data_IF_354676172568
#
_entry.id   IF_354676172568
#
_cell.length_a   1.000
_cell.length_b   1.000
_cell.length_c   1.000
_cell.angle_alpha   90.00
_cell.angle_beta   90.00
_cell.angle_gamma   90.00
#
_symmetry.space_group_name_H-M   'P 1'
#
loop_
_entity.id
_entity.type
_entity.pdbx_description
1 polymer ?
#
# COMPACT_ATOMS: atom_id res chain seq x y z
N UNK A 1 28.33 -7.99 27.98
CA UNK A 1 28.24 -7.00 26.54
C UNK A 1 29.18 -6.87 25.87
N UNK A 2 29.17 -7.18 24.68
CA UNK A 2 30.68 -7.51 23.67
C UNK A 2 30.81 -6.18 23.21
N UNK A 3 29.90 -5.70 22.48
CA UNK A 3 29.78 -4.43 21.59
C UNK A 3 28.13 -3.50 21.77
N UNK A 4 28.55 -2.12 22.12
CA UNK A 4 26.93 -1.21 21.45
C UNK A 4 27.28 -0.58 20.90
N UNK A 5 26.33 -0.42 20.35
CA UNK A 5 26.03 -0.23 18.60
C UNK A 5 24.73 1.46 18.97
N UNK A 6 25.46 2.38 18.51
CA UNK A 6 24.34 3.82 18.23
C UNK A 6 24.01 4.02 16.70
N UNK A 7 22.35 3.28 16.72
CA UNK A 7 21.98 3.13 15.53
C UNK A 7 20.72 4.28 15.33
N UNK A 8 20.89 4.94 14.10
CA UNK A 8 19.98 5.60 13.69
C UNK A 8 19.07 5.76 12.59
N UNK A 9 17.87 6.04 12.36
CA UNK A 9 17.23 5.32 11.19
C UNK A 9 16.94 6.34 9.95
N UNK A 10 16.99 5.79 8.85
CA UNK A 10 17.25 7.01 7.79
C UNK A 10 16.53 7.85 7.51
N UNK A 11 16.55 9.21 7.74
CA UNK A 11 15.64 10.07 7.82
C UNK A 11 15.91 10.89 8.98
N UNK A 12 15.86 10.33 9.86
CA UNK A 12 16.31 10.84 11.11
C UNK A 12 17.67 11.77 11.22
N UNK A 13 17.37 12.80 11.08
CA UNK A 13 19.33 14.26 11.58
C UNK A 13 19.38 14.45 12.47
N UNK A 14 18.67 14.38 13.90
CA UNK A 14 19.40 14.37 15.01
C UNK A 14 20.29 13.41 15.56
N UNK A 15 20.74 13.48 16.12
CA UNK A 15 21.42 12.56 17.59
C UNK A 15 20.77 12.29 18.76
N UNK A 16 19.62 12.97 18.98
CA UNK A 16 19.14 12.73 19.60
C UNK A 16 17.72 11.62 19.78
N UNK A 17 17.44 11.63 18.20
CA UNK A 17 16.72 10.61 17.64
C UNK A 17 17.56 8.96 17.53
N UNK A 18 18.91 8.70 17.93
CA UNK A 18 19.58 7.61 17.86
C UNK A 18 19.10 6.39 18.84
N UNK A 19 19.19 5.22 19.01
CA UNK A 19 18.70 4.72 19.61
C UNK A 19 20.04 3.15 19.81
N UNK A 20 20.20 2.83 20.94
CA UNK A 20 21.55 1.59 21.12
C UNK A 20 21.16 0.23 21.27
N UNK A 21 21.39 -0.17 20.64
CA UNK A 21 21.55 -1.78 20.35
C UNK A 21 22.77 -2.69 21.01
N UNK A 22 22.36 -3.29 22.00
CA UNK A 22 23.16 -4.18 22.78
C UNK A 22 23.40 -5.47 22.24
N UNK A 23 24.84 -5.96 21.72
CA UNK A 23 24.65 -7.16 21.64
C UNK A 23 25.90 -7.56 22.53
N UNK A 24 25.31 -9.20 22.72
CA UNK A 24 25.95 -9.68 23.70
C UNK A 24 27.19 -10.79 23.52
N UNK A 25 27.98 -11.12 24.62
CA UNK A 25 28.42 -12.71 23.96
C UNK A 25 28.17 -13.97 23.32
N UNK A 26 27.03 -13.74 24.04
CA UNK A 26 25.91 -14.60 23.59
C UNK A 26 24.61 -14.20 23.36
N UNK A 27 23.87 -14.07 21.92
CA UNK A 27 22.95 -13.54 21.90
C UNK A 27 21.66 -15.22 21.96
N UNK A 28 20.40 -14.60 22.64
CA UNK A 28 19.49 -15.74 22.40
C UNK A 28 18.07 -14.98 21.76
N UNK A 29 17.65 -15.69 20.63
CA UNK A 29 16.68 -15.95 19.29
C UNK A 29 15.73 -16.83 19.80
N UNK A 30 14.78 -16.31 20.85
CA UNK A 30 14.17 -17.38 21.31
C UNK A 30 14.58 -18.47 22.04
N UNK A 31 14.85 -19.89 21.69
CA UNK A 31 15.19 -20.68 21.76
C UNK A 31 16.39 -21.35 21.09
N UNK A 32 17.21 -20.29 20.74
CA UNK A 32 18.15 -20.25 19.67
C UNK A 32 19.43 -19.79 20.44
N UNK A 33 20.57 -20.02 20.80
CA UNK A 33 21.58 -19.32 21.29
C UNK A 33 22.74 -19.16 20.40
N UNK A 34 23.32 -18.36 19.69
CA UNK A 34 24.05 -17.93 18.93
C UNK A 34 25.13 -17.08 19.54
N UNK A 35 26.92 -17.12 19.87
CA UNK A 35 28.17 -16.41 19.70
C UNK A 35 28.25 -15.57 19.03
N UNK A 36 28.82 -14.24 19.72
CA UNK A 36 28.85 -13.41 18.89
C UNK A 36 29.73 -13.92 17.75
N UNK A 37 30.45 -14.81 17.69
CA UNK A 37 31.69 -14.67 16.64
C UNK A 37 30.96 -15.71 15.38
N UNK A 38 30.05 -16.00 15.65
CA UNK A 38 28.90 -16.82 14.91
C UNK A 38 27.71 -16.05 14.36
N UNK A 39 27.38 -14.96 14.83
CA UNK A 39 26.23 -14.19 14.84
C UNK A 39 26.55 -13.20 13.51
N UNK A 40 25.17 -13.11 12.55
CA UNK A 40 25.33 -12.82 11.50
C UNK A 40 25.09 -11.31 11.06
N UNK A 41 25.05 -10.89 10.21
CA UNK A 41 24.45 -9.63 10.35
C UNK A 41 22.53 -9.92 9.81
N UNK A 42 21.88 -10.69 9.43
CA UNK A 42 20.74 -11.20 9.55
C UNK A 42 20.51 -11.02 10.73
N UNK A 43 21.23 -11.50 11.84
CA UNK A 43 20.80 -11.59 13.12
C UNK A 43 20.37 -10.24 14.05
N UNK A 44 21.62 -9.58 13.87
CA UNK A 44 21.57 -8.16 13.94
C UNK A 44 20.50 -7.34 13.62
N UNK A 45 19.91 -7.77 12.42
CA UNK A 45 18.82 -6.76 11.76
C UNK A 45 17.27 -7.32 12.56
N UNK A 46 17.12 -8.45 13.00
CA UNK A 46 16.04 -8.90 13.78
C UNK A 46 16.06 -8.49 15.72
N UNK A 47 17.66 -8.02 15.97
CA UNK A 47 17.23 -7.34 17.39
C UNK A 47 16.91 -5.53 17.02
N UNK A 48 17.46 -5.16 16.23
CA UNK A 48 16.90 -3.96 15.40
C UNK A 48 15.67 -4.01 15.78
N UNK A 49 14.67 -4.91 15.15
CA UNK A 49 13.76 -4.82 15.05
C UNK A 49 12.72 -4.82 16.31
N UNK A 50 13.45 -5.86 16.88
CA UNK A 50 12.47 -6.00 18.45
C UNK A 50 12.89 -4.93 19.13
N UNK A 51 13.75 -4.47 19.21
CA UNK A 51 14.02 -3.09 20.19
C UNK A 51 12.99 -2.04 19.60
N UNK A 52 12.35 -1.84 17.97
CA UNK A 52 11.82 -0.80 17.70
C UNK A 52 10.18 -1.55 16.59
N UNK A 53 9.78 -2.61 17.40
CA UNK A 53 8.50 -3.29 17.27
C UNK A 53 7.29 -2.78 17.55
N UNK A 54 7.75 -2.22 18.31
CA UNK A 54 5.97 -0.63 18.71
C UNK A 54 6.20 0.13 17.40
N UNK A 55 7.12 0.74 16.81
CA UNK A 55 7.44 1.70 15.78
C UNK A 55 7.51 1.11 14.29
N UNK A 56 7.43 0.10 14.01
CA UNK A 56 8.17 -0.61 12.67
C UNK A 56 6.99 -1.57 12.08
N UNK A 57 6.47 -2.23 12.71
CA UNK A 57 5.71 -3.04 12.32
C UNK A 57 6.20 -4.09 10.90
N UNK A 58 7.32 -4.07 10.59
CA UNK A 58 7.88 -4.90 9.45
C UNK A 58 8.99 -5.88 9.74
N UNK A 59 9.26 -6.79 9.12
CA UNK A 59 9.73 -7.55 8.88
C UNK A 59 11.73 -7.59 9.08
N UNK A 60 12.33 -8.58 9.11
CA UNK A 60 14.12 -8.55 9.43
C UNK A 60 14.71 -8.20 7.76
N UNK A 61 13.93 -8.87 6.40
CA UNK A 61 14.33 -8.66 5.42
C UNK A 61 13.79 -7.08 4.58
N UNK A 62 12.79 -6.31 4.88
CA UNK A 62 13.01 -5.33 4.88
C UNK A 62 13.74 -3.99 5.23
N UNK A 63 14.83 -4.48 6.00
CA UNK A 63 16.01 -3.36 6.55
C UNK A 63 17.34 -3.47 5.85
N UNK A 64 17.97 -2.73 5.55
CA UNK A 64 19.03 -2.60 4.62
C UNK A 64 19.65 -2.18 6.11
N UNK A 65 21.15 -2.10 6.29
CA UNK A 65 21.62 -1.48 7.42
C UNK A 65 23.39 -1.20 6.56
N UNK A 66 23.89 0.27 7.19
CA UNK A 66 24.92 0.72 6.54
C UNK A 66 25.92 1.08 7.73
N UNK A 67 27.26 0.25 7.78
CA UNK A 67 27.98 0.63 9.00
C UNK A 67 28.27 2.38 8.37
N UNK A 68 28.41 2.69 9.27
CA UNK A 68 28.86 4.10 9.49
C UNK A 68 30.42 4.66 10.60
N UNK A 69 30.36 5.72 10.24
CA UNK A 69 31.27 6.46 11.85
C UNK A 69 30.93 7.68 11.78
N UNK A 70 30.21 8.26 12.08
CA UNK A 70 29.86 10.00 12.41
C UNK A 70 29.63 9.84 13.74
N UNK A 71 30.61 11.07 13.95
CA UNK A 71 30.57 12.18 15.02
C UNK A 71 29.69 13.17 15.14
N UNK A 72 29.11 13.43 16.44
CA UNK A 72 28.48 14.80 16.01
C UNK A 72 28.96 16.12 15.90
N UNK A 73 29.81 16.46 16.01
CA UNK A 73 30.45 17.37 14.80
C UNK A 73 30.46 17.07 13.54
N UNK A 74 29.79 16.08 12.84
CA UNK A 74 29.47 15.89 11.32
C UNK A 74 28.67 15.39 11.42
N UNK A 75 27.03 16.34 12.41
CA UNK A 75 25.83 16.09 12.22
C UNK A 75 25.03 15.92 10.65
N UNK A 76 25.78 17.26 10.41
CA UNK A 76 25.55 18.03 8.70
C UNK A 76 25.94 16.41 7.58
N UNK A 77 26.56 15.33 7.79
CA UNK A 77 26.46 14.04 6.67
C UNK A 77 25.52 13.69 6.99
N UNK A 78 24.67 13.49 8.09
CA UNK A 78 23.74 12.59 8.12
C UNK A 78 22.36 13.43 7.31
N UNK A 79 22.26 14.73 6.30
CA UNK A 79 21.54 15.07 6.12
C UNK A 79 21.48 14.83 4.69
N UNK A 80 22.92 14.48 4.17
CA UNK A 80 23.39 14.02 2.62
C UNK A 80 22.48 12.97 2.48
N UNK A 81 22.25 11.93 3.68
CA UNK A 81 22.09 10.85 3.21
C UNK A 81 20.75 10.60 2.73
N UNK A 82 20.31 10.27 1.76
CA UNK A 82 18.91 10.34 1.33
C UNK A 82 18.93 9.44 0.67
N UNK A 83 19.51 8.34 0.07
CA UNK A 83 18.95 6.84 -1.18
C UNK A 83 20.23 5.94 -1.55
N UNK A 84 19.95 4.87 -2.04
CA UNK A 84 20.93 4.39 -2.08
C UNK A 84 22.31 4.50 -2.92
N UNK A 85 21.82 5.76 -3.68
CA UNK A 85 22.76 6.89 -4.80
C UNK A 85 23.55 7.78 -3.94
N UNK A 86 22.97 8.08 -2.69
CA UNK A 86 23.45 9.42 -1.96
C UNK A 86 24.46 8.73 -1.11
N UNK A 87 25.25 8.11 -1.27
CA UNK A 87 26.58 7.67 0.26
C UNK A 87 26.84 8.15 0.69
N UNK A 88 27.02 8.63 2.01
CA UNK A 88 27.94 9.41 2.91
C UNK A 88 29.51 8.48 2.12
N UNK A 89 30.47 9.86 2.57
CA UNK A 89 31.84 9.36 1.98
C UNK A 89 32.50 8.27 3.35
N UNK A 90 32.69 6.79 2.86
CA UNK A 90 33.02 5.94 3.88
C UNK A 90 31.45 5.37 4.24
N UNK A 91 30.69 5.10 4.18
CA UNK A 91 29.37 4.48 4.51
C UNK A 91 29.75 2.81 3.68
N UNK A 92 30.04 1.77 4.78
CA UNK A 92 29.94 0.50 4.43
C UNK A 92 28.21 -0.41 4.37
N UNK A 93 28.14 -0.54 3.68
CA UNK A 93 27.12 -1.92 3.30
C UNK A 93 27.02 -3.11 4.17
N UNK A 94 26.33 -3.85 5.17
CA UNK A 94 26.01 -4.97 6.11
C UNK A 94 26.00 -5.48 5.17
N UNK A 95 26.77 -6.51 4.40
CA UNK A 95 25.65 -7.71 3.77
C UNK A 95 25.58 -9.11 4.97
N UNK A 96 23.75 -9.63 4.63
CA UNK A 96 23.30 -9.86 5.62
C UNK A 96 24.01 -11.61 6.23
N UNK A 97 24.13 -11.69 5.11
CA UNK A 97 25.46 -13.19 5.28
C UNK A 97 26.60 -13.35 6.04
N UNK A 98 27.39 -12.08 5.45
CA UNK A 98 28.22 -11.97 6.55
C UNK A 98 28.61 -12.02 8.19
N UNK A 99 29.79 -12.44 9.07
CA UNK A 99 29.38 -12.69 10.71
C UNK A 99 29.83 -11.02 10.65
N UNK A 100 29.24 -10.07 11.93
CA UNK A 100 29.13 -9.36 12.62
C UNK A 100 30.64 -8.74 12.76
N UNK A 101 31.56 -9.52 13.44
CA UNK A 101 32.73 -9.60 13.11
C UNK A 101 33.31 -9.45 12.28
N UNK A 102 33.02 -9.09 10.70
CA UNK A 102 33.69 -9.17 9.74
C UNK A 102 33.47 -7.29 9.60
N UNK A 103 32.75 -6.60 10.38
CA UNK A 103 32.67 -5.03 10.25
C UNK A 103 33.19 -4.33 11.75
N UNK A 104 32.80 -5.02 12.77
CA UNK A 104 32.95 -4.57 13.82
C UNK A 104 33.85 -5.32 14.76
N UNK A 105 35.34 -6.09 14.46
CA UNK A 105 36.44 -6.58 15.18
C UNK A 105 36.81 -5.53 15.75
N UNK A 106 37.29 -4.10 15.51
CA UNK A 106 38.11 -3.44 16.30
C UNK A 106 37.13 -3.09 17.55
N UNK A 107 37.18 -3.15 18.72
CA UNK A 107 36.93 -3.05 19.72
C UNK A 107 36.85 -2.03 20.60
N UNK A 108 36.81 -0.89 20.22
CA UNK A 108 36.61 0.84 20.48
C UNK A 108 35.63 1.21 19.21
N UNK A 109 34.29 1.03 19.47
CA UNK A 109 33.63 2.20 19.17
C UNK A 109 33.88 3.07 19.57
N UNK A 110 33.50 4.44 19.03
CA UNK A 110 33.50 5.66 19.71
C UNK A 110 32.26 5.76 20.27
N UNK A 111 32.11 5.50 21.63
CA UNK A 111 30.86 5.68 21.83
C UNK A 111 29.93 6.91 21.85
N UNK A 112 30.37 7.71 21.20
CA UNK A 112 29.42 8.84 20.80
C UNK A 112 29.23 9.34 19.38
N UNK A 113 29.81 8.11 18.61
CA UNK A 113 29.20 7.77 17.27
C UNK A 113 28.24 7.43 16.76
N UNK A 114 27.36 7.84 15.58
CA UNK A 114 26.37 6.79 15.11
C UNK A 114 27.17 5.61 14.62
N UNK A 115 26.68 4.84 14.38
CA UNK A 115 27.70 3.43 14.16
C UNK A 115 27.39 2.24 12.88
N UNK A 116 25.87 2.67 13.13
CA UNK A 116 24.81 1.63 11.96
C UNK A 116 23.69 3.11 11.65
N UNK A 117 23.35 3.04 10.12
CA UNK A 117 22.09 3.50 9.80
C UNK A 117 21.52 2.39 9.09
N UNK A 118 20.03 2.82 9.74
CA UNK A 118 19.13 1.57 9.63
C UNK A 118 17.56 1.96 8.52
N UNK A 119 18.37 1.79 7.42
CA UNK A 119 17.33 2.09 6.29
C UNK A 119 16.38 0.81 5.87
N UNK A 120 15.32 1.51 6.49
CA UNK A 120 13.95 0.39 5.93
C UNK A 120 14.27 0.80 4.43
N UNK A 121 14.46 -0.62 3.70
CA UNK A 121 14.26 -0.66 2.56
C UNK A 121 12.84 -0.32 2.45
N UNK A 122 12.58 0.93 1.98
CA UNK A 122 11.14 1.10 1.76
C UNK A 122 10.75 -0.10 0.52
N UNK A 123 9.53 -0.81 1.02
CA UNK A 123 8.62 -1.45 -0.28
C UNK A 123 8.67 -1.06 -0.90
N UNK A 124 9.41 -1.44 -2.23
CA UNK A 124 9.48 -0.57 -3.62
C UNK A 124 7.86 -0.09 -3.53
N UNK A 125 7.84 1.62 -3.61
CA UNK A 125 6.42 2.26 -3.34
C UNK A 125 5.63 1.50 -4.74
N UNK A 126 4.40 1.49 -4.35
CA UNK A 126 3.73 0.44 -5.27
C UNK A 126 3.95 1.80 -6.85
N UNK A 127 3.96 2.97 -6.42
CA UNK A 127 4.08 4.17 -7.71
C UNK A 127 5.06 3.46 -9.00
N UNK A 128 6.73 3.21 -7.86
CA UNK A 128 7.79 2.69 -9.05
C UNK A 128 7.60 1.63 -9.46
N UNK A 129 7.09 0.78 -8.80
CA UNK A 129 6.26 -0.62 -9.82
C UNK A 129 5.70 -0.66 -10.48
N UNK A 130 4.57 0.22 -10.78
CA UNK A 130 4.07 0.98 -11.61
C UNK A 130 4.83 1.60 -12.53
N UNK A 131 5.77 2.54 -12.17
CA UNK A 131 6.67 3.32 -13.19
C UNK A 131 7.22 2.01 -13.90
N UNK A 132 7.76 0.56 -13.76
CA UNK A 132 8.59 -0.46 -13.92
C UNK A 132 7.75 -1.22 -15.20
N UNK A 133 6.52 -1.31 -14.66
CA UNK A 133 5.62 -1.90 -15.13
C UNK A 133 5.01 -1.27 -16.49
N UNK A 134 5.14 0.20 -16.23
CA UNK A 134 4.45 0.76 -17.66
C UNK A 134 5.49 1.42 -18.57
N UNK A 135 6.81 1.24 -17.97
CA UNK A 135 8.00 1.84 -19.07
C UNK A 135 8.04 1.67 -20.53
N UNK A 136 7.78 0.40 -20.87
CA UNK A 136 7.68 -0.06 -22.24
C UNK A 136 5.99 -0.01 -23.02
N UNK A 137 4.91 0.15 -22.24
CA UNK A 137 3.51 0.24 -22.87
C UNK A 137 3.34 1.79 -23.28
N UNK A 138 2.66 1.49 -24.62
CA UNK A 138 1.96 2.57 -25.25
C UNK A 138 1.16 3.19 -24.45
N UNK A 139 1.05 4.75 -24.78
CA UNK A 139 0.01 5.72 -24.77
C UNK A 139 -0.74 5.58 -26.09
N UNK A 140 -2.24 5.81 -25.72
CA UNK A 140 -3.51 6.16 -26.82
C UNK A 140 -3.23 7.85 -26.95
N UNK A 141 -3.08 8.53 -27.62
CA UNK A 141 -3.93 9.69 -27.78
C UNK A 141 -4.90 10.27 -27.87
N UNK A 142 -5.96 8.69 -28.07
CA UNK A 142 -7.34 9.32 -28.52
C UNK A 142 -8.43 8.33 -27.10
N UNK A 143 -8.54 8.91 -25.95
CA UNK A 143 -9.89 9.00 -25.07
C UNK A 143 -10.07 10.12 -25.33
N UNK A 144 -11.14 10.39 -25.80
CA UNK A 144 -11.77 11.20 -25.59
C UNK A 144 -12.77 11.10 -24.01
N UNK A 145 -12.93 11.91 -23.37
CA UNK A 145 -13.52 12.07 -22.08
C UNK A 145 -15.06 10.91 -22.14
N UNK A 146 -14.99 9.88 -20.86
CA UNK A 146 -16.16 8.94 -21.18
C UNK A 146 -17.63 9.99 -20.52
N UNK A 147 -18.56 10.02 -21.92
CA UNK A 147 -19.50 11.14 -21.61
C UNK A 147 -19.23 12.35 -22.74
N UNK A 148 -19.76 12.27 -23.45
CA UNK A 148 -19.92 13.77 -24.12
C UNK A 148 -20.08 14.70 -23.31
N UNK A 149 -20.37 15.97 -22.55
CA UNK A 149 -20.78 16.91 -22.01
C UNK A 149 -21.93 17.86 -22.86
N UNK A 150 -22.39 17.05 -24.04
CA UNK A 150 -23.26 17.90 -24.71
C UNK A 150 -24.81 17.36 -24.61
N UNK A 151 -25.10 16.94 -24.17
CA UNK A 151 -26.39 16.46 -23.32
C UNK A 151 -26.51 16.97 -22.26
N UNK A 152 -27.86 18.03 -22.24
CA UNK A 152 -28.27 18.39 -20.87
C UNK A 152 -28.32 17.64 -19.30
N UNK A 153 -27.78 18.10 -18.50
CA UNK A 153 -28.20 17.28 -17.28
C UNK A 153 -29.55 17.05 -17.05
N UNK A 154 -30.21 16.34 -16.19
CA UNK A 154 -31.56 16.17 -15.89
C UNK A 154 -31.07 16.75 -14.88
N UNK A 155 -31.99 17.85 -14.06
CA UNK A 155 -32.16 17.83 -12.57
C UNK A 155 -32.52 16.88 -11.79
N UNK A 156 -31.88 15.84 -11.52
CA UNK A 156 -32.62 15.06 -10.67
C UNK A 156 -32.00 15.15 -9.17
N UNK A 157 -32.91 14.64 -8.38
CA UNK A 157 -32.78 15.03 -7.21
C UNK A 157 -31.88 13.65 -6.40
N UNK A 158 -31.08 14.34 -6.18
CA UNK A 158 -29.54 13.87 -5.40
C UNK A 158 -29.72 13.90 -3.71
N UNK A 159 -30.78 14.45 -3.29
CA UNK A 159 -30.21 14.95 -1.29
C UNK A 159 -30.55 13.36 -0.77
N UNK A 160 -30.88 12.57 -1.06
CA UNK A 160 -30.78 11.44 -0.68
C UNK A 160 -29.22 11.24 -0.27
N UNK A 161 -28.83 10.68 -1.65
CA UNK A 161 -27.31 10.22 -1.94
C UNK A 161 -26.54 11.23 -0.95
N UNK A 162 -26.40 12.36 -1.09
CA UNK A 162 -25.67 13.95 -0.71
C UNK A 162 -25.77 12.98 0.90
N UNK A 163 -26.91 13.11 1.38
CA UNK A 163 -27.31 12.95 2.85
C UNK A 163 -26.22 11.79 3.59
N UNK A 164 -26.53 10.59 2.38
CA UNK A 164 -25.93 9.10 3.12
C UNK A 164 -24.17 9.39 3.05
N UNK A 165 -24.14 10.16 2.21
CA UNK A 165 -22.38 9.93 2.23
C UNK A 165 -21.91 11.22 3.43
N UNK A 166 -22.69 12.18 3.11
CA UNK A 166 -22.18 13.45 4.54
C UNK A 166 -22.36 12.48 5.88
N UNK A 167 -23.48 11.70 5.93
CA UNK A 167 -23.52 10.91 7.21
C UNK A 167 -22.19 9.68 7.08
N UNK A 168 -21.73 9.21 6.22
CA UNK A 168 -20.67 8.09 6.42
C UNK A 168 -19.32 8.99 6.63
N UNK A 169 -18.91 10.35 5.95
CA UNK A 169 -17.68 11.34 6.16
C UNK A 169 -17.77 11.36 7.59
N UNK A 170 -18.84 11.98 7.94
CA UNK A 170 -19.41 12.82 9.84
C UNK A 170 -18.71 11.18 10.94
N UNK A 171 -19.15 10.36 10.76
CA UNK A 171 -18.88 9.46 11.43
C UNK A 171 -17.71 8.45 11.24
N UNK A 172 -17.05 8.72 9.93
CA UNK A 172 -15.73 8.13 9.98
C UNK A 172 -14.68 8.88 10.36
N UNK A 173 -14.31 10.71 10.15
CA UNK A 173 -13.63 11.12 10.52
C UNK A 173 -13.58 11.79 11.76
N UNK A 174 -14.75 12.29 12.49
CA UNK A 174 -14.83 12.80 13.66
C UNK A 174 -15.04 12.17 15.19
N UNK A 175 -15.29 10.57 15.31
CA UNK A 175 -15.27 10.45 16.33
C UNK A 175 -14.32 9.08 16.78
N UNK A 176 -14.44 8.67 17.79
CA UNK A 176 -12.86 8.19 18.23
C UNK A 176 -13.05 6.87 18.60
N UNK A 177 -14.24 6.58 18.12
CA UNK A 177 -14.69 4.64 18.55
C UNK A 177 -14.59 3.97 17.00
N UNK A 178 -13.62 2.76 17.48
CA UNK A 178 -13.95 1.83 16.58
C UNK A 178 -15.03 1.11 16.29
N UNK A 179 -15.53 2.41 14.43
CA UNK A 179 -16.63 1.62 13.70
C UNK A 179 -16.82 0.59 13.75
N UNK A 180 -18.38 -0.07 14.12
CA UNK A 180 -18.74 -1.19 13.35
C UNK A 180 -19.38 -1.38 11.96
N UNK A 181 -18.85 -2.52 11.16
CA UNK A 181 -19.08 -1.57 9.60
C UNK A 181 -20.21 -1.58 9.12
N UNK A 182 -21.45 -1.75 10.30
CA UNK A 182 -22.72 -1.57 10.02
C UNK A 182 -23.23 -0.38 10.33
N UNK A 183 -22.60 0.82 10.54
CA UNK A 183 -23.08 1.86 10.66
C UNK A 183 -22.91 2.91 9.30
N UNK A 184 -22.04 2.37 8.12
CA UNK A 184 -21.91 2.86 7.41
C UNK A 184 -22.88 2.68 6.30
N UNK A 185 -23.25 3.01 5.79
CA UNK A 185 -24.12 3.47 4.24
C UNK A 185 -23.12 2.76 3.09
N UNK A 186 -24.03 1.94 2.38
CA UNK A 186 -23.54 1.87 0.75
C UNK A 186 -24.62 2.55 -0.43
N UNK A 187 -24.67 3.21 -1.29
CA UNK A 187 -25.54 3.42 -2.43
C UNK A 187 -25.10 2.53 -3.22
N UNK A 188 -26.89 1.93 -3.61
CA UNK A 188 -27.00 0.97 -4.45
C UNK A 188 -28.27 1.13 -5.53
N UNK A 189 -27.76 1.55 -6.60
CA UNK A 189 -28.63 2.23 -7.37
C UNK A 189 -29.20 0.31 -8.52
N UNK A 190 -30.49 -0.18 -8.15
CA UNK A 190 -30.78 -0.91 -8.88
C UNK A 190 -31.86 -0.66 -10.13
N UNK A 191 -31.52 -1.61 -11.30
CA UNK A 191 -32.52 -1.55 -11.98
C UNK A 191 -31.90 -2.00 -13.76
N UNK A 192 -32.76 -2.35 -14.52
CA UNK A 192 -32.15 -2.64 -15.83
C UNK A 192 -31.24 -2.01 -16.66
N UNK A 193 -30.44 -2.69 -17.28
CA UNK A 193 -29.91 -2.19 -19.16
C UNK A 193 -30.21 -0.87 -19.04
N UNK A 194 -28.86 0.42 -19.15
CA UNK A 194 -30.05 1.47 -20.21
C UNK A 194 -30.17 2.53 -19.69
N UNK A 195 -30.79 2.47 -18.03
CA UNK A 195 -31.45 3.84 -17.48
C UNK A 195 -30.70 4.66 -16.62
N UNK A 196 -29.46 4.56 -17.33
CA UNK A 196 -28.83 5.90 -16.73
C UNK A 196 -27.77 6.24 -15.26
N UNK A 197 -28.09 4.12 -14.51
CA UNK A 197 -26.87 4.14 -13.60
C UNK A 197 -25.59 5.07 -13.63
N UNK A 198 -24.75 4.63 -14.42
CA UNK A 198 -23.48 4.73 -14.87
C UNK A 198 -23.43 6.45 -14.73
N UNK A 199 -24.47 7.08 -15.72
CA UNK A 199 -24.75 8.76 -15.95
C UNK A 199 -25.07 9.28 -14.63
N UNK A 200 -26.20 8.67 -13.86
CA UNK A 200 -26.17 9.32 -12.35
C UNK A 200 -25.00 9.01 -11.52
N UNK A 201 -24.04 8.53 -11.42
CA UNK A 201 -22.77 8.34 -10.65
C UNK A 201 -21.59 9.27 -11.19
N UNK A 202 -21.66 9.59 -12.30
CA UNK A 202 -21.05 10.71 -12.99
C UNK A 202 -21.94 11.58 -12.53
N UNK A 203 -22.59 12.29 -12.82
CA UNK A 203 -23.39 13.34 -12.35
C UNK A 203 -23.10 13.66 -10.69
N UNK A 204 -23.64 12.48 -10.13
CA UNK A 204 -23.66 12.87 -8.51
C UNK A 204 -22.08 13.24 -8.35
N UNK A 205 -21.01 12.34 -8.67
CA UNK A 205 -19.35 12.96 -8.32
C UNK A 205 -19.50 14.32 -8.73
N UNK A 206 -19.60 14.94 -10.01
CA UNK A 206 -19.60 16.29 -10.42
C UNK A 206 -20.76 17.12 -9.56
N UNK A 207 -21.65 16.79 -8.95
CA UNK A 207 -21.80 17.93 -8.02
C UNK A 207 -21.15 17.93 -6.96
N UNK A 208 -20.85 16.79 -6.11
CA UNK A 208 -19.90 16.56 -5.19
C UNK A 208 -18.55 17.52 -5.08
N UNK A 209 -17.95 16.81 -6.36
CA UNK A 209 -16.89 18.13 -6.52
C UNK A 209 -17.43 19.34 -6.77
N UNK A 210 -17.98 19.63 -8.06
CA UNK A 210 -18.57 20.78 -7.30
C UNK A 210 -18.73 22.01 -6.48
N UNK A 211 -19.67 20.80 -5.39
CA UNK A 211 -20.47 21.45 -4.14
C UNK A 211 -19.72 20.90 -2.74
N UNK A 212 -18.24 21.16 -2.52
CA UNK A 212 -17.81 20.14 -1.95
C UNK A 212 -18.20 20.61 -0.47
N UNK A 213 -18.51 21.40 0.04
CA UNK A 213 -19.45 21.76 1.40
C UNK A 213 -20.77 21.97 1.59
N UNK A 214 -21.47 20.86 0.45
CA UNK A 214 -22.46 20.37 1.10
C UNK A 214 -22.46 18.72 1.23
N UNK A 215 -21.28 18.28 1.71
CA UNK A 215 -20.98 16.61 2.22
C UNK A 215 -19.71 16.62 3.14
N UNK A 216 -18.19 17.63 2.76
CA UNK A 216 -17.38 17.83 3.62
C UNK A 216 -17.32 19.11 4.41
N UNK A 217 -18.02 18.79 5.14
CA UNK A 217 -18.12 19.71 6.61
C UNK A 217 -17.69 19.39 7.95
N UNK A 218 -16.75 19.53 8.63
CA UNK A 218 -16.10 19.41 9.53
C UNK A 218 -17.23 19.75 10.84
N UNK A 219 -17.58 18.44 11.56
CA UNK A 219 -18.88 18.59 12.48
C UNK A 219 -18.60 19.59 13.59
N UNK A 220 -17.15 19.84 14.13
CA UNK A 220 -16.29 20.49 15.13
C UNK A 220 -16.39 21.77 15.08
N UNK A 221 -15.50 22.27 13.47
CA UNK A 221 -15.77 23.67 13.52
C UNK A 221 -16.77 24.27 12.04
N UNK A 222 -17.62 23.46 12.01
CA UNK A 222 -18.84 23.62 11.07
C UNK A 222 -18.36 24.55 10.00
N UNK A 223 -16.84 24.33 9.31
CA UNK A 223 -16.42 24.84 8.53
C UNK A 223 -16.01 23.99 7.64
N UNK A 224 -16.00 23.78 5.72
CA UNK A 224 -15.95 23.07 5.13
C UNK A 224 -14.62 22.86 5.33
N UNK A 225 -13.91 21.31 4.67
CA UNK A 225 -12.88 20.71 4.49
C UNK A 225 -11.98 21.60 3.41
N UNK A 226 -10.96 22.24 4.11
CA UNK A 226 -10.00 22.89 3.08
C UNK A 226 -9.38 22.02 2.22
N UNK A 227 -9.48 22.40 0.38
CA UNK A 227 -8.92 22.33 -0.33
C UNK A 227 -8.97 20.85 -0.45
N UNK A 228 -10.08 19.86 -0.93
CA UNK A 228 -10.42 18.18 -0.81
C UNK A 228 -10.19 18.31 -2.19
N UNK A 229 -8.99 17.55 -2.47
CA UNK A 229 -8.79 16.29 -3.91
C UNK A 229 -10.32 15.74 -4.12
N UNK A 230 -10.83 15.72 -5.12
CA UNK A 230 -11.82 14.52 -5.51
C UNK A 230 -11.04 13.51 -6.43
N UNK A 231 -11.29 12.29 -6.96
CA UNK A 231 -10.72 11.04 -7.34
C UNK A 231 -12.20 10.58 -7.48
N UNK A 232 -12.66 10.27 -9.15
CA UNK A 232 -13.48 9.34 -9.29
C UNK A 232 -13.08 7.78 -9.88
N UNK A 233 -13.07 6.61 -9.41
CA UNK A 233 -13.04 5.55 -9.84
C UNK A 233 -14.09 4.88 -10.19
N UNK A 234 -14.44 4.58 -11.43
CA UNK A 234 -14.92 3.57 -11.86
C UNK A 234 -14.78 1.89 -12.10
N UNK A 235 -15.27 1.29 -11.65
CA UNK A 235 -15.25 -0.23 -11.16
C UNK A 235 -16.19 -1.12 -12.33
N UNK A 236 -16.11 -1.17 -13.69
CA UNK A 236 -17.05 -2.13 -14.53
C UNK A 236 -16.80 -3.70 -14.22
N UNK A 237 -17.21 -4.29 -13.59
CA UNK A 237 -16.97 -5.92 -13.35
C UNK A 237 -17.28 -6.82 -14.40
N UNK A 238 -18.02 -6.50 -15.45
CA UNK A 238 -18.87 -6.87 -16.62
C UNK A 238 -17.98 -7.07 -17.88
N UNK A 239 -17.38 -5.87 -17.94
CA UNK A 239 -16.32 -5.93 -19.04
C UNK A 239 -14.95 -5.56 -18.74
N UNK A 240 -14.46 -4.61 -18.06
CA UNK A 240 -12.94 -4.47 -17.76
C UNK A 240 -11.93 -4.13 -16.77
N UNK A 241 -12.50 -5.00 -15.57
CA UNK A 241 -12.37 -5.80 -14.26
C UNK A 241 -12.54 -6.91 -13.52
N UNK A 242 -13.30 -7.52 -14.89
CA UNK A 242 -13.92 -9.30 -14.51
C UNK A 242 -13.03 -9.71 -13.75
N UNK A 243 -13.38 -10.00 -12.84
CA UNK A 243 -13.14 -11.51 -11.45
C UNK A 243 -13.01 -12.84 -12.61
N UNK A 244 -11.89 -13.51 -12.55
CA UNK A 244 -11.33 -14.71 -12.49
C UNK A 244 -10.73 -15.82 -11.83
N UNK A 245 -10.29 -16.81 -12.19
CA UNK A 245 -9.44 -18.34 -11.50
C UNK A 245 -8.14 -17.23 -10.82
N UNK A 246 -8.11 -16.04 -11.00
CA UNK A 246 -6.60 -15.57 -10.26
C UNK A 246 -7.24 -14.78 -9.06
N UNK A 247 -8.20 -14.02 -8.90
CA UNK A 247 -8.87 -13.29 -7.74
C UNK A 247 -9.46 -14.51 -6.37
N UNK A 248 -9.19 -15.54 -6.67
CA UNK A 248 -9.44 -16.57 -5.61
C UNK A 248 -8.51 -16.62 -4.75
N UNK A 249 -7.57 -16.83 -5.19
CA UNK A 249 -6.16 -16.42 -4.04
C UNK A 249 -6.25 -15.18 -3.61
N UNK A 250 -6.73 -14.00 -3.88
CA UNK A 250 -6.40 -12.91 -3.33
C UNK A 250 -7.78 -12.56 -1.93
N UNK A 251 -7.07 -11.48 -0.70
CA UNK A 251 -8.00 -11.29 0.02
C UNK A 251 -9.02 -10.01 -1.23
N UNK A 252 -10.05 -9.95 -0.26
CA UNK A 252 -11.18 -9.33 -0.77
C UNK A 252 -10.25 -7.43 -1.14
N UNK A 253 -9.14 -7.39 0.04
CA UNK A 253 -8.78 -5.58 -0.24
C UNK A 253 -7.77 -6.04 -1.85
N UNK A 254 -7.11 -6.50 -1.59
CA UNK A 254 -6.03 -6.85 -2.51
C UNK A 254 -6.41 -6.69 -4.01
N UNK A 255 -7.74 -7.98 -4.06
CA UNK A 255 -8.63 -8.06 -5.25
C UNK A 255 -9.37 -6.33 -5.33
N UNK A 256 -9.78 -5.71 -5.15
CA UNK A 256 -10.13 -4.41 -5.14
C UNK A 256 -9.12 -3.35 -5.31
N UNK A 257 -7.81 -3.41 -4.43
CA UNK A 257 -7.04 -2.60 -4.55
C UNK A 257 -5.73 -2.96 -5.90
N UNK A 258 -6.01 -3.74 -6.23
CA UNK A 258 -5.30 -4.45 -7.99
C UNK A 258 -6.09 -3.45 -8.96
N UNK A 259 -7.81 -3.29 -8.62
CA UNK A 259 -8.08 -2.64 -9.90
C UNK A 259 -8.59 -0.90 -9.44
N UNK A 260 -8.70 -0.73 -8.68
CA UNK A 260 -8.34 0.50 -8.32
C UNK A 260 -6.73 1.07 -8.71
N UNK A 261 -5.83 0.35 -8.80
CA UNK A 261 -4.54 0.40 -9.06
C UNK A 261 -4.79 0.58 -10.95
N UNK A 262 -5.14 -0.37 -11.19
CA UNK A 262 -4.89 -0.93 -12.76
C UNK A 262 -6.21 0.33 -13.20
N UNK A 263 -7.03 0.88 -12.76
CA UNK A 263 -7.96 2.24 -13.42
C UNK A 263 -7.37 3.19 -12.91
N UNK A 264 -6.26 3.71 -12.09
CA UNK A 264 -6.05 4.85 -11.62
C UNK A 264 -4.57 5.10 -12.66
N UNK A 265 -3.44 3.93 -12.85
CA UNK A 265 -2.38 4.44 -13.04
C UNK A 265 -2.41 3.85 -14.64
N UNK A 266 -3.33 3.30 -15.04
CA UNK A 266 -3.29 2.34 -16.35
C UNK A 266 -4.16 3.07 -17.31
N UNK A 267 -5.48 2.54 -16.94
CA UNK A 267 -6.54 3.16 -17.82
C UNK A 267 -6.79 4.41 -17.44
N UNK A 268 -6.75 5.10 -16.78
CA UNK A 268 -7.13 6.72 -16.66
C UNK A 268 -5.80 7.32 -17.57
N UNK A 269 -4.58 6.97 -17.14
CA UNK A 269 -3.46 7.53 -18.01
C UNK A 269 -3.22 7.17 -19.33
N UNK A 270 -4.57 6.47 -20.19
CA UNK A 270 -4.68 6.07 -21.48
C UNK A 270 -3.17 4.77 -21.72
N UNK A 271 -2.85 4.27 -20.99
CA UNK A 271 -2.14 3.09 -21.85
C UNK A 271 -2.56 2.15 -22.03
N UNK A 272 -1.98 1.52 -23.30
CA UNK A 272 -2.73 0.62 -24.44
C UNK A 272 -2.04 -0.70 -23.70
N UNK A 273 -3.19 -1.06 -22.17
CA UNK A 273 -3.14 -2.39 -21.48
C UNK A 273 -4.36 -2.54 -20.75
N UNK A 274 -4.68 -3.94 -21.25
CA UNK A 274 -6.00 -4.25 -19.94
C UNK A 274 -5.62 -4.86 -19.36
N UNK A 275 -6.87 -5.12 -18.48
CA UNK A 275 -6.55 -5.49 -16.75
C UNK A 275 -5.84 -7.09 -16.79
N UNK A 276 -6.06 -7.68 -17.91
CA UNK A 276 -5.88 -9.04 -17.54
C UNK A 276 -3.62 -8.92 -18.09
N UNK A 277 -3.92 -8.54 -18.77
CA UNK A 277 -2.06 -7.83 -19.33
C UNK A 277 -1.77 -7.67 -17.72
N UNK A 278 -1.91 -6.58 -17.69
CA UNK A 278 -1.36 -5.80 -16.39
C UNK A 278 -1.43 -6.20 -15.26
N UNK A 279 -2.57 -7.45 -14.96
CA UNK A 279 -2.59 -8.43 -13.76
C UNK A 279 -1.29 -9.21 -13.89
N UNK A 280 -0.82 -9.85 -14.91
CA UNK A 280 0.13 -11.09 -15.37
C UNK A 280 1.29 -10.30 -15.22
N UNK A 281 1.43 -8.92 -15.57
CA UNK A 281 2.70 -7.76 -15.69
C UNK A 281 3.41 -7.81 -14.31
N UNK A 282 1.96 -7.61 -13.26
CA UNK A 282 2.42 -7.20 -11.69
C UNK A 282 2.92 -8.50 -11.16
N UNK A 283 1.67 -9.60 -11.85
CA UNK A 283 2.14 -11.52 -11.11
C UNK A 283 3.53 -11.49 -11.09
N UNK A 284 4.25 -11.75 -12.32
CA UNK A 284 5.90 -11.82 -13.23
C UNK A 284 6.40 -10.88 -12.36
N UNK A 285 6.09 -9.44 -11.80
CA UNK A 285 6.96 -8.67 -11.38
C UNK A 285 7.05 -9.37 -9.77
N UNK A 286 5.91 -10.08 -9.18
CA UNK A 286 6.54 -10.11 -7.82
C UNK A 286 6.58 -11.95 -7.76
N UNK A 287 7.02 -12.32 -8.60
CA UNK A 287 7.15 -13.89 -9.16
C UNK A 287 5.85 -14.62 -8.29
N UNK A 288 4.75 -14.14 -8.43
CA UNK A 288 3.74 -15.42 -7.71
C UNK A 288 3.29 -16.67 -8.50
N UNK A 289 4.13 -17.12 -7.82
CA UNK A 289 3.73 -18.77 -7.74
C UNK A 289 3.55 -19.83 -6.73
N UNK A 290 3.57 -18.71 -5.62
CA UNK A 290 3.18 -19.87 -4.40
C UNK A 290 2.84 -18.70 -3.36
N UNK A 291 2.56 -19.98 -1.80
CA UNK A 291 1.53 -18.93 -1.20
C UNK A 291 2.88 -17.42 -0.34
N UNK A 292 4.01 -17.68 -0.10
CA UNK A 292 4.96 -16.77 0.13
C UNK A 292 4.86 -15.48 -0.78
N UNK A 293 4.95 -15.83 -2.45
CA UNK A 293 5.29 -14.56 -3.25
C UNK A 293 4.13 -14.28 -3.08
N UNK A 294 2.64 -14.46 -2.71
CA UNK A 294 1.11 -14.01 -2.94
C UNK A 294 1.53 -13.25 -1.92
N UNK A 295 1.73 -13.71 -0.51
CA UNK A 295 1.78 -12.65 0.72
C UNK A 295 2.49 -11.32 0.58
N UNK A 296 3.37 -11.61 0.13
CA UNK A 296 4.56 -10.32 -0.59
C UNK A 296 3.80 -9.90 -1.34
N UNK A 297 2.93 -10.14 -2.44
CA UNK A 297 2.16 -9.34 -3.40
C UNK A 297 0.69 -8.58 -2.66
N UNK A 298 0.26 -9.14 -1.95
CA UNK A 298 -0.42 -8.60 -0.90
C UNK A 298 -0.71 -7.92 0.15
N UNK A 299 0.63 -7.90 1.17
CA UNK A 299 1.63 -6.74 1.39
C UNK A 299 1.61 -5.73 0.48
N UNK A 300 1.58 -6.01 -0.54
CA UNK A 300 2.45 -4.24 -1.22
C UNK A 300 0.78 -4.04 -1.71
N UNK A 301 0.01 -4.72 -2.24
CA UNK A 301 -0.98 -4.14 -3.21
C UNK A 301 -2.00 -4.64 -2.73
N UNK A 302 -2.30 -3.72 -1.59
CA UNK A 302 -3.21 -3.68 -0.75
C UNK A 302 -4.12 -2.10 -0.91
N UNK A 303 -5.35 -1.91 -0.35
CA UNK A 303 -5.90 -0.67 -0.91
C UNK A 303 -5.30 0.41 0.07
N UNK A 304 -4.41 0.59 0.81
CA UNK A 304 -4.05 1.49 1.84
C UNK A 304 -2.68 1.44 1.18
N UNK A 305 -1.89 0.89 0.58
CA UNK A 305 -0.89 1.36 -0.59
C UNK A 305 -0.84 1.56 -1.37
N UNK A 306 -2.19 1.20 -2.23
CA UNK A 306 -2.56 1.75 -3.34
C UNK A 306 -3.34 3.22 -3.11
N UNK A 307 -3.95 3.51 -2.28
CA UNK A 307 -4.45 5.24 -1.53
C UNK A 307 -3.27 5.96 -1.65
N UNK A 308 -2.18 5.29 -0.41
CA UNK A 308 -0.34 6.16 -0.67
C UNK A 308 -0.15 6.53 -1.75
N UNK A 309 0.21 5.45 -2.94
CA UNK A 309 0.71 5.40 -4.08
C UNK A 309 -0.56 6.86 -5.35
N UNK A 310 -1.67 6.97 -4.65
CA UNK A 310 -2.40 7.90 -5.56
C UNK A 310 -2.05 9.22 -4.92
N UNK A 311 -2.16 9.09 -3.50
CA UNK A 311 -1.91 10.04 -3.52
C UNK A 311 -0.42 10.98 -3.38
N UNK A 312 0.63 9.88 -3.85
CA UNK A 312 1.93 10.26 -4.18
C UNK A 312 1.78 11.14 -5.69
N UNK A 313 0.89 10.42 -6.36
CA UNK A 313 1.31 10.39 -7.94
C UNK A 313 0.36 12.01 -7.75
N UNK A 314 -0.58 12.69 -7.15
CA UNK A 314 -1.63 13.55 -7.45
C UNK A 314 -0.77 15.06 -6.13
N UNK A 315 0.50 14.33 -6.22
CA UNK A 315 1.36 15.34 -5.26
C UNK A 315 0.17 15.72 -3.61
N UNK A 316 -0.38 15.01 -3.56
CA UNK A 316 -1.17 15.58 -2.12
C UNK A 316 -0.30 15.52 -1.06
N UNK A 317 -0.70 16.77 0.20
CA UNK A 317 -0.01 17.20 1.20
C UNK A 317 -0.78 16.17 2.19
N UNK A 318 0.16 16.16 3.13
CA UNK A 318 -0.04 14.90 4.40
C UNK A 318 -1.49 15.19 5.05
N UNK A 319 -2.26 16.33 5.33
CA UNK A 319 -3.28 16.70 6.26
C UNK A 319 -4.17 17.13 4.59
N UNK A 320 -4.20 17.13 3.66
CA UNK A 320 -4.96 17.37 2.32
C UNK A 320 -5.97 16.38 2.30
N UNK A 321 -7.28 16.27 2.25
CA UNK A 321 -8.29 15.65 2.26
C UNK A 321 -8.63 14.90 0.57
N UNK A 322 -8.40 13.38 0.77
CA UNK A 322 -8.47 13.07 -0.34
C UNK A 322 -10.14 12.29 -0.79
N UNK A 323 -10.85 12.70 -1.08
CA UNK A 323 -12.36 12.21 -1.58
C UNK A 323 -12.19 10.98 -2.76
N UNK A 324 -12.60 9.69 -2.59
CA UNK A 324 -12.43 8.53 -3.24
C UNK A 324 -13.54 8.21 -3.26
N UNK A 325 -14.60 8.86 -4.44
CA UNK A 325 -15.81 8.09 -5.23
C UNK A 325 -15.66 6.94 -5.93
N UNK A 326 -16.03 5.79 -5.12
CA UNK A 326 -15.58 4.77 -5.84
C UNK A 326 -17.22 4.34 -6.35
N UNK A 327 -17.14 4.12 -7.69
CA UNK A 327 -18.40 3.74 -8.34
C UNK A 327 -18.38 2.13 -9.16
N UNK A 328 -19.20 1.22 -8.48
CA UNK A 328 -19.07 -0.12 -8.59
C UNK A 328 -20.15 -0.32 -9.51
N UNK A 329 -20.03 -0.89 -10.71
CA UNK A 329 -21.00 -1.29 -12.13
C UNK A 329 -20.86 -2.95 -11.95
N UNK A 330 -22.16 -3.43 -12.32
CA UNK A 330 -22.17 -4.62 -12.54
C UNK A 330 -21.48 -5.37 -11.65
N UNK A 331 -22.38 -5.26 -9.97
CA UNK A 331 -21.95 -5.59 -9.06
C UNK A 331 -22.24 -7.52 -9.16
N UNK A 332 -23.43 -7.85 -9.75
CA UNK A 332 -24.21 -9.02 -9.90
C UNK A 332 -22.85 -10.07 -10.26
N UNK A 333 -22.17 -9.29 -11.15
CA UNK A 333 -21.17 -10.41 -11.62
C UNK A 333 -20.14 -10.82 -10.32
N UNK A 334 -19.82 -10.49 -9.32
CA UNK A 334 -19.18 -10.62 -8.18
C UNK A 334 -20.38 -12.02 -7.30
N UNK A 335 -21.15 -11.55 -7.03
CA UNK A 335 -22.46 -12.56 -6.65
C UNK A 335 -22.38 -13.90 -7.54
N UNK A 336 -22.36 -14.07 -8.70
CA UNK A 336 -22.34 -14.67 -9.94
C UNK A 336 -20.88 -15.55 -9.99
N UNK A 337 -19.63 -14.74 -9.85
CA UNK A 337 -18.35 -15.39 -9.31
C UNK A 337 -18.76 -16.14 -7.74
N UNK A 338 -19.36 -15.71 -6.86
CA UNK A 338 -19.05 -16.62 -5.96
C UNK A 338 -20.08 -17.91 -5.73
N UNK A 339 -21.13 -17.97 -6.32
CA UNK A 339 -21.79 -18.82 -7.08
C UNK A 339 -21.47 -20.30 -7.57
N UNK A 340 -20.25 -19.92 -8.84
CA UNK A 340 -19.96 -20.97 -9.61
C UNK A 340 -18.83 -21.46 -9.01
N UNK A 341 -17.88 -20.85 -7.85
CA UNK A 341 -16.87 -21.61 -7.21
C UNK A 341 -17.43 -22.30 -6.42
N UNK A 342 -18.61 -21.94 -5.29
CA UNK A 342 -19.04 -22.98 -4.16
C UNK A 342 -19.61 -24.37 -5.00
N UNK A 343 -19.67 -24.30 -6.55
CA UNK A 343 -19.82 -25.73 -7.17
C UNK A 343 -18.59 -26.39 -7.33
N UNK A 344 -17.47 -25.61 -7.53
CA UNK A 344 -16.42 -25.81 -8.34
C UNK A 344 -15.48 -26.76 -7.33
N UNK A 345 -15.91 -26.15 -5.77
CA UNK A 345 -14.57 -26.53 -4.71
C UNK A 345 -15.71 -27.91 -4.33
N UNK A 346 -17.00 -27.65 -4.76
CA UNK A 346 -17.49 -28.94 -4.15
C UNK A 346 -17.45 -30.46 -4.96
N UNK A 347 -17.04 -29.95 -6.75
CA UNK A 347 -16.98 -31.35 -7.31
C UNK A 347 -15.46 -31.42 -6.73
N UNK A 348 -14.46 -30.74 -7.12
CA UNK A 348 -13.21 -31.17 -6.02
C UNK A 348 -13.07 -31.88 -5.14
N UNK A 349 -13.85 -31.21 -3.83
CA UNK A 349 -13.65 -32.38 -2.80
C UNK A 349 -14.63 -33.76 -2.89
N UNK A 350 -15.73 -33.85 -4.06
CA UNK A 350 -16.26 -35.09 -4.20
C UNK A 350 -15.15 -36.03 -4.97
N UNK A 351 -14.84 -35.41 -6.11
CA UNK A 351 -13.61 -36.46 -6.81
C UNK A 351 -12.38 -36.61 -5.66
N UNK A 352 -12.42 -36.27 -4.95
CA UNK A 352 -10.94 -36.75 -3.64
C UNK A 352 -12.04 -37.88 -3.15
N UNK A 353 -13.12 -37.77 -2.79
CA UNK A 353 -13.97 -38.91 -2.05
C UNK A 353 -14.08 -40.07 -2.45
N UNK A 354 -13.79 -39.85 -3.99
CA UNK A 354 -14.56 -40.49 -5.44
C UNK A 354 -12.96 -41.89 -5.19
N UNK A 355 -11.56 -41.33 -4.92
CA UNK A 355 -10.53 -42.05 -5.24
C UNK A 355 -9.94 -42.84 -3.96
N UNK A 356 -10.63 -43.02 -2.97
CA UNK A 356 -10.41 -43.83 -1.86
C UNK A 356 -11.23 -45.22 -1.66
N UNK A 357 -12.10 -45.46 -2.62
CA UNK A 357 -12.62 -47.08 -2.69
C UNK A 357 -12.17 -47.39 -3.61
N UNK A 358 -11.16 -48.32 -3.33
CA UNK A 358 -10.67 -49.87 -3.47
C UNK A 358 -11.44 -50.31 -2.94
#
# INVERSE_FOLDING_TARGET
MAASLNCLLLGDTSFDDAFVINVANVTEFGRIKVEIDNLKISDLKVLILDRKKNKLGIDADSINLWKVDVAESDEYKLKEFKDENNKVVGAKFLKPTHKFNEYFKDKELNQGNIHVIVQLLAAESLTMIMKKILKNVARSSNKSPGFSSSIPLKERNMESAIMSISKNFEQSFYTTQSFVKSTLQFLVCCGAPGIGKTRYGFELFNHLKNNPKDVLVDPRSQQPVPDPDFLSIYLDFGKEVRLNRYDFKLTADSAIALRVAFKFFVYDQSYQMDFNDFRQNIYRYFKVDNTESLRKFESTVNLRNVIKSIRMSRHLNDNQTLFIFLHIDEIQEMFNYEKCWIREDQSSSENIKGTNRL
#
